data_IF_912900214721
#
_entry.id   IF_912900214721
#
_cell.length_a   1.000
_cell.length_b   1.000
_cell.length_c   1.000
_cell.angle_alpha   90.00
_cell.angle_beta   90.00
_cell.angle_gamma   90.00
#
_symmetry.space_group_name_H-M   'P 1'
#
loop_
_entity.id
_entity.type
_entity.pdbx_description
1 polymer ?
#
# COMPACT_ATOMS: atom_id res chain seq x y z
N UNK A 1 1.34 -17.03 -16.74
CA UNK A 1 0.78 -16.36 -15.26
C UNK A 1 1.67 -15.98 -14.50
N UNK A 2 2.75 -17.16 -13.98
CA UNK A 2 4.10 -16.85 -13.11
C UNK A 2 4.47 -15.66 -13.31
N UNK A 3 4.58 -15.42 -14.94
CA UNK A 3 5.37 -14.34 -14.99
C UNK A 3 4.88 -12.79 -14.88
N UNK A 4 3.33 -13.25 -14.40
CA UNK A 4 2.75 -11.53 -14.42
C UNK A 4 2.93 -11.16 -12.96
N UNK A 5 2.93 -12.00 -12.23
CA UNK A 5 3.39 -11.69 -10.45
C UNK A 5 5.06 -11.56 -10.58
N UNK A 6 5.85 -12.13 -11.20
CA UNK A 6 6.85 -11.86 -11.19
C UNK A 6 7.13 -10.50 -11.93
N UNK A 7 6.69 -9.82 -12.90
CA UNK A 7 6.15 -8.45 -13.43
C UNK A 7 6.08 -7.67 -12.13
N UNK A 8 4.64 -8.12 -12.05
CA UNK A 8 4.25 -6.64 -10.56
C UNK A 8 4.92 -6.71 -9.72
N UNK A 9 5.93 -7.88 -9.20
CA UNK A 9 6.96 -7.38 -7.92
C UNK A 9 7.86 -6.59 -8.15
N UNK A 10 8.24 -7.35 -9.51
CA UNK A 10 9.64 -6.37 -10.22
C UNK A 10 9.20 -4.71 -10.26
N UNK A 11 7.98 -4.28 -10.93
CA UNK A 11 7.59 -3.11 -11.16
C UNK A 11 7.53 -2.38 -9.34
N UNK A 12 6.92 -3.24 -8.22
CA UNK A 12 6.39 -3.11 -7.18
C UNK A 12 7.89 -2.46 -6.38
N UNK A 13 8.83 -3.45 -6.48
CA UNK A 13 10.25 -2.66 -5.85
C UNK A 13 10.70 -1.80 -6.61
N UNK A 14 11.16 -1.55 -8.53
CA UNK A 14 11.45 -0.56 -8.55
C UNK A 14 10.56 0.76 -8.18
N UNK A 15 9.19 0.82 -8.09
CA UNK A 15 8.30 1.82 -7.53
C UNK A 15 8.82 2.14 -6.50
N UNK A 16 9.22 1.45 -5.36
CA UNK A 16 9.81 1.62 -4.02
C UNK A 16 10.85 2.17 -3.56
N UNK A 17 12.24 1.88 -4.62
CA UNK A 17 13.64 2.07 -5.03
C UNK A 17 13.34 3.58 -5.82
N UNK A 18 12.42 3.92 -6.93
CA UNK A 18 12.39 5.05 -7.12
C UNK A 18 11.66 5.96 -6.37
N UNK A 19 10.80 5.99 -5.87
CA UNK A 19 9.97 6.37 -4.68
C UNK A 19 10.87 7.40 -3.62
N UNK A 20 11.59 6.35 -3.00
CA UNK A 20 12.74 6.45 -1.64
C UNK A 20 13.24 8.30 -1.54
N UNK A 21 13.86 8.43 -2.97
CA UNK A 21 14.77 9.93 -2.79
C UNK A 21 14.18 11.00 -3.41
N UNK A 22 12.38 10.86 -3.93
CA UNK A 22 12.03 12.04 -4.78
C UNK A 22 11.58 12.79 -3.97
N UNK A 23 10.98 12.83 -2.36
CA UNK A 23 10.73 13.91 -1.75
C UNK A 23 11.58 14.55 -1.20
N UNK A 24 12.93 13.90 -0.84
CA UNK A 24 14.42 14.75 -0.57
C UNK A 24 14.41 15.58 -1.42
N UNK A 25 14.41 14.95 -2.74
CA UNK A 25 14.96 15.86 -4.10
C UNK A 25 14.29 16.98 -3.96
N UNK A 26 13.06 17.32 -4.00
CA UNK A 26 11.90 18.15 -4.36
C UNK A 26 11.99 19.43 -3.47
N UNK A 27 12.02 18.75 -2.53
CA UNK A 27 12.11 19.22 -1.26
C UNK A 27 13.67 20.50 -1.62
N UNK A 28 14.57 19.66 -1.58
CA UNK A 28 16.26 20.28 -2.12
C UNK A 28 16.20 21.05 -3.06
N UNK A 29 15.13 21.02 -4.12
CA UNK A 29 15.09 21.80 -5.62
C UNK A 29 13.91 22.81 -5.16
N UNK A 30 13.61 23.34 -3.94
CA UNK A 30 12.66 24.30 -3.63
C UNK A 30 11.13 24.04 -3.95
N UNK A 31 11.15 23.47 -3.92
CA UNK A 31 9.16 22.97 -4.50
C UNK A 31 8.70 22.36 -3.38
N UNK A 32 7.21 22.97 -3.41
CA UNK A 32 6.34 23.14 -2.23
C UNK A 32 5.70 22.29 -2.07
N UNK A 33 6.44 20.83 -0.57
CA UNK A 33 5.46 19.43 -0.70
C UNK A 33 4.32 19.49 -0.39
N UNK A 34 3.47 20.83 0.45
CA UNK A 34 2.61 21.30 1.13
C UNK A 34 1.64 21.50 -0.10
N UNK A 35 1.54 21.66 -0.82
CA UNK A 35 0.53 22.34 -1.95
C UNK A 35 0.25 20.65 -2.74
N UNK A 36 -0.96 20.98 -2.55
CA UNK A 36 -2.79 19.75 -2.56
C UNK A 36 -2.33 19.57 -4.12
N UNK A 37 -2.63 18.84 -4.46
CA UNK A 37 -2.69 17.76 -6.38
C UNK A 37 -4.04 17.07 -6.24
N UNK A 38 -3.98 16.94 -7.41
CA UNK A 38 -5.42 15.63 -8.05
C UNK A 38 -6.60 16.95 -8.36
N UNK A 39 -7.30 16.27 -8.97
CA UNK A 39 -8.51 17.24 -9.63
C UNK A 39 -9.50 17.28 -8.32
N UNK A 40 -9.29 16.70 -7.00
CA UNK A 40 -9.88 16.77 -6.14
C UNK A 40 -9.14 17.58 -4.39
N UNK A 41 -8.13 17.41 -5.15
CA UNK A 41 -6.94 18.14 -4.20
C UNK A 41 -6.76 17.06 -2.94
N UNK A 42 -7.08 15.49 -3.42
CA UNK A 42 -6.86 14.70 -2.01
C UNK A 42 -5.55 14.78 -1.55
N UNK A 43 -4.34 14.92 -2.27
CA UNK A 43 -3.02 14.77 -1.83
C UNK A 43 -2.61 16.05 -1.74
N UNK A 44 -1.38 15.77 -0.63
CA UNK A 44 -0.23 16.47 -1.60
C UNK A 44 1.03 16.14 -1.65
N UNK A 45 2.00 16.45 -2.37
CA UNK A 45 3.08 16.14 -3.09
C UNK A 45 3.78 15.29 -2.04
N UNK A 46 3.73 15.52 -0.97
CA UNK A 46 4.22 14.37 0.44
C UNK A 46 3.30 13.52 0.81
N UNK A 47 1.96 13.84 1.01
CA UNK A 47 0.87 12.07 0.99
C UNK A 47 1.15 11.06 -0.56
N UNK A 48 1.20 11.82 -2.04
CA UNK A 48 1.25 11.43 -2.52
C UNK A 48 2.37 10.17 -2.77
N UNK A 49 3.58 10.89 -2.82
CA UNK A 49 4.89 9.24 -2.91
C UNK A 49 4.89 8.73 -1.56
N UNK A 50 3.79 9.29 0.09
CA UNK A 50 3.76 8.44 0.97
C UNK A 50 2.55 6.99 0.70
N UNK A 51 1.37 7.80 -0.29
CA UNK A 51 0.64 6.51 -0.79
C UNK A 51 1.15 5.62 -1.85
N UNK A 52 2.19 5.92 -2.55
CA UNK A 52 3.42 5.31 -3.50
C UNK A 52 3.90 4.05 -2.42
N UNK A 53 4.37 4.31 -1.49
CA UNK A 53 5.19 3.68 -0.97
C UNK A 53 4.14 2.78 -0.11
N UNK A 54 3.32 3.17 0.61
CA UNK A 54 2.34 2.26 1.07
C UNK A 54 1.94 1.04 0.69
N UNK A 55 1.07 1.28 -1.07
CA UNK A 55 0.53 0.55 -1.88
C UNK A 55 1.21 -0.01 -2.88
N UNK A 56 2.84 0.02 -2.40
CA UNK A 56 3.88 -0.05 -2.78
C UNK A 56 4.43 -1.72 -1.95
N UNK A 57 4.22 -1.38 -0.33
CA UNK A 57 4.37 -2.63 0.28
C UNK A 57 3.20 -3.07 0.60
N UNK A 58 1.86 -2.95 0.63
CA UNK A 58 0.74 -4.00 0.59
C UNK A 58 0.32 -4.49 -0.43
N UNK A 59 0.87 -4.20 -1.50
CA UNK A 59 0.88 -5.30 -2.82
C UNK A 59 2.17 -6.19 -2.50
N UNK A 60 2.84 -6.00 -2.15
CA UNK A 60 4.11 -6.79 -2.16
C UNK A 60 3.50 -7.76 -1.25
N UNK A 61 2.96 -7.17 0.12
CA UNK A 61 2.47 -8.30 1.42
C UNK A 61 1.43 -9.53 0.71
N UNK A 62 0.25 -8.67 -0.56
CA UNK A 62 -0.39 -10.10 -0.79
C UNK A 62 -0.23 -10.72 -2.28
N UNK A 63 0.67 -10.23 -2.68
CA UNK A 63 1.35 -11.03 -4.03
C UNK A 63 2.60 -12.03 -3.25
N UNK A 64 2.58 -12.20 -1.83
CA UNK A 64 3.87 -12.87 -1.02
C UNK A 64 3.69 -13.84 -1.33
N UNK A 65 2.29 -14.68 -1.42
CA UNK A 65 1.91 -15.92 -2.00
C UNK A 65 0.85 -15.57 -3.22
N UNK A 66 2.11 -15.95 -4.22
CA UNK A 66 1.37 -16.08 -5.62
C UNK A 66 0.60 -16.97 -5.79
N UNK A 67 0.37 -17.67 -5.31
CA UNK A 67 -0.91 -18.78 -5.63
C UNK A 67 -2.17 -18.49 -4.94
N UNK A 68 -2.22 -17.56 -4.02
CA UNK A 68 -3.41 -17.57 -3.12
C UNK A 68 -3.96 -15.95 -4.20
N UNK A 69 -2.72 -15.02 -4.35
CA UNK A 69 -2.96 -14.09 -5.22
C UNK A 69 -3.47 -14.22 -6.71
N UNK A 70 -2.82 -15.54 -7.28
CA UNK A 70 -3.30 -16.04 -8.67
C UNK A 70 -5.33 -16.17 -8.66
N UNK A 71 -5.40 -16.95 -7.46
CA UNK A 71 -6.64 -17.60 -7.16
C UNK A 71 -8.03 -16.34 -7.09
N UNK A 72 -7.55 -15.31 -6.28
CA UNK A 72 -8.10 -14.00 -6.06
C UNK A 72 -8.21 -13.05 -7.18
N UNK A 73 -7.22 -13.34 -8.14
CA UNK A 73 -7.62 -12.41 -8.94
C UNK A 73 -7.63 -12.83 -10.16
N UNK A 74 -8.59 -12.13 -11.53
CA UNK A 74 -8.60 -12.74 -12.73
C UNK A 74 -7.38 -12.36 -13.90
N UNK A 75 -6.95 -12.86 -14.94
CA UNK A 75 -6.12 -12.41 -15.14
C UNK A 75 -6.12 -10.72 -16.29
N UNK A 76 -7.22 -10.54 -16.27
CA UNK A 76 -7.63 -8.91 -16.80
C UNK A 76 -7.28 -7.76 -15.62
N UNK A 77 -7.59 -8.56 -14.38
CA UNK A 77 -7.21 -7.10 -12.93
C UNK A 77 -5.75 -7.47 -12.88
N UNK A 78 -5.14 -8.56 -13.34
CA UNK A 78 -3.70 -8.47 -13.25
C UNK A 78 -2.83 -7.79 -13.97
N UNK A 79 -3.27 -7.60 -14.95
CA UNK A 79 -2.89 -7.28 -16.54
C UNK A 79 -2.87 -5.57 -16.20
N UNK A 80 -4.34 -4.86 -15.70
CA UNK A 80 -4.76 -3.73 -15.33
C UNK A 80 -3.34 -3.70 -14.09
N UNK A 81 -3.49 -4.34 -13.51
CA UNK A 81 -2.53 -3.75 -11.91
C UNK A 81 -1.14 -3.37 -12.92
N UNK A 82 -0.95 -4.67 -13.42
CA UNK A 82 0.68 -4.67 -13.81
C UNK A 82 1.15 -3.30 -15.07
N UNK A 83 -0.13 -3.01 -15.96
CA UNK A 83 -0.02 -1.57 -16.49
C UNK A 83 0.05 -0.39 -15.94
N UNK A 84 -0.83 -0.26 -14.58
CA UNK A 84 -1.05 0.64 -13.96
C UNK A 84 0.27 0.95 -13.29
N UNK A 85 1.12 -0.10 -12.45
CA UNK A 85 2.08 -0.10 -11.90
C UNK A 85 3.38 0.56 -12.52
N UNK A 86 3.55 -0.46 -14.26
CA UNK A 86 4.33 0.07 -14.93
C UNK A 86 4.40 1.39 -15.20
N UNK A 87 2.92 2.20 -15.43
CA UNK A 87 3.45 3.60 -15.83
C UNK A 87 3.13 4.30 -15.10
N UNK A 88 3.07 3.96 -13.49
CA UNK A 88 3.44 4.83 -12.88
C UNK A 88 4.90 4.83 -12.06
N UNK A 89 5.36 3.64 -12.42
CA UNK A 89 6.80 3.78 -12.55
C UNK A 89 7.57 4.41 -13.19
N UNK A 90 7.03 4.48 -14.87
CA UNK A 90 7.55 5.54 -15.63
C UNK A 90 7.53 7.52 -15.33
N UNK A 91 6.24 7.41 -14.60
CA UNK A 91 6.14 8.91 -13.84
C UNK A 91 7.28 8.90 -13.03
N UNK A 92 7.56 8.04 -12.43
CA UNK A 92 8.41 8.23 -11.11
C UNK A 92 10.17 8.63 -12.07
N UNK A 93 10.58 7.71 -12.61
CA UNK A 93 11.79 7.56 -13.37
C UNK A 93 11.86 8.98 -13.89
N UNK A 94 10.57 9.46 -14.84
CA UNK A 94 10.82 10.68 -15.96
C UNK A 94 10.82 11.97 -14.64
N UNK A 95 10.35 11.72 -14.23
CA UNK A 95 10.34 12.56 -12.58
C UNK A 95 11.79 12.75 -11.65
N UNK A 96 12.44 11.49 -11.61
CA UNK A 96 14.04 11.31 -11.34
C UNK A 96 14.95 11.83 -12.18
N UNK A 97 14.48 11.63 -13.53
CA UNK A 97 15.65 12.43 -14.92
C UNK A 97 15.50 14.10 -14.92
N UNK A 98 13.74 14.31 -14.82
CA UNK A 98 13.46 15.97 -14.66
C UNK A 98 14.72 16.36 -13.56
N UNK A 99 14.62 15.90 -12.32
CA UNK A 99 15.42 16.45 -10.92
C UNK A 99 16.66 16.38 -11.12
N UNK A 100 17.17 15.35 -11.90
CA UNK A 100 18.60 15.42 -11.71
C UNK A 100 18.91 16.39 -13.17
N UNK A 101 18.31 16.85 -13.89
CA UNK A 101 18.73 18.19 -14.79
C UNK A 101 18.16 19.03 -14.47
N UNK A 102 18.00 19.12 -13.19
CA UNK A 102 17.41 20.59 -12.73
C UNK A 102 18.71 21.52 -11.90
N UNK A 103 18.74 22.60 -12.14
CA UNK A 103 19.46 23.68 -11.98
C UNK A 103 18.78 24.88 -11.13
N UNK A 104 19.02 24.98 -9.81
CA UNK A 104 18.29 25.84 -8.97
C UNK A 104 18.35 27.33 -9.17
N UNK A 105 19.35 27.62 -10.23
CA UNK A 105 19.69 29.19 -10.62
C UNK A 105 19.09 29.45 -11.78
N UNK A 106 18.74 28.50 -12.39
CA UNK A 106 17.94 28.43 -13.66
C UNK A 106 16.77 28.33 -13.62
N UNK A 107 15.97 27.63 -12.89
CA UNK A 107 14.80 27.16 -12.80
C UNK A 107 14.48 27.85 -11.67
N UNK A 108 12.82 28.30 -11.80
CA UNK A 108 11.93 28.62 -10.67
C UNK A 108 10.76 28.28 -10.42
N UNK A 109 10.49 27.55 -9.15
CA UNK A 109 9.21 26.89 -8.57
C UNK A 109 8.39 27.94 -8.66
N UNK A 110 7.52 27.44 -8.93
CA UNK A 110 5.95 27.88 -8.72
C UNK A 110 5.71 28.16 -7.36
N UNK A 111 5.35 29.31 -6.60
CA UNK A 111 4.39 29.03 -5.17
C UNK A 111 3.10 29.14 -4.87
N UNK A 112 2.35 28.91 -6.08
CA UNK A 112 0.72 28.55 -5.91
C UNK A 112 0.36 27.19 -6.49
N UNK A 113 1.44 26.30 -7.31
CA UNK A 113 1.41 25.50 -7.97
C UNK A 113 2.08 24.27 -8.00
N UNK A 114 1.75 23.28 -7.55
CA UNK A 114 2.79 21.81 -7.06
C UNK A 114 3.31 21.15 -8.24
N UNK A 115 4.68 20.88 -8.63
CA UNK A 115 5.43 20.06 -9.19
C UNK A 115 5.14 21.27 -10.33
N UNK A 116 5.22 22.81 -10.60
CA UNK A 116 4.97 23.32 -11.68
C UNK A 116 6.98 24.05 -11.55
N UNK A 117 7.65 24.13 -12.81
CA UNK A 117 8.13 25.19 -12.51
C UNK A 117 8.77 25.93 -14.04
N UNK A 118 9.28 27.04 -14.13
CA UNK A 118 9.55 28.10 -14.81
C UNK A 118 11.09 27.93 -15.40
N UNK A 119 11.13 27.82 -16.71
CA UNK A 119 12.93 27.10 -17.12
C UNK A 119 13.29 29.10 -17.11
N UNK A 120 14.80 28.96 -17.80
CA UNK A 120 15.10 30.21 -18.62
C UNK A 120 14.92 31.24 -19.50
N UNK A 121 13.93 30.43 -20.49
CA UNK A 121 12.99 30.73 -21.49
C UNK A 121 11.61 31.35 -20.89
N UNK A 122 11.23 31.65 -19.65
CA UNK A 122 9.80 31.87 -19.23
C UNK A 122 9.04 30.69 -19.47
N UNK A 123 9.13 29.32 -19.76
CA UNK A 123 8.19 28.30 -20.09
C UNK A 123 7.40 27.26 -18.73
N UNK A 124 6.26 27.35 -18.62
CA UNK A 124 6.25 26.60 -17.78
C UNK A 124 5.92 25.09 -17.92
N UNK A 125 6.69 24.15 -16.77
CA UNK A 125 6.81 22.65 -17.37
C UNK A 125 6.14 22.15 -15.66
N UNK A 126 5.46 21.11 -16.62
CA UNK A 126 4.90 20.28 -15.05
C UNK A 126 6.15 18.86 -14.70
N UNK A 127 6.08 18.94 -13.70
CA UNK A 127 6.51 17.03 -13.43
C UNK A 127 5.81 15.88 -13.52
N UNK A 128 6.12 15.32 -14.28
CA UNK A 128 5.19 13.88 -14.57
C UNK A 128 4.97 12.91 -13.51
N UNK A 129 5.05 13.20 -12.01
CA UNK A 129 4.40 13.41 -10.96
C UNK A 129 3.31 13.33 -10.48
N UNK A 130 2.60 14.73 -11.50
CA UNK A 130 1.58 15.19 -11.40
C UNK A 130 0.09 13.99 -11.71
N UNK A 131 0.94 13.74 -12.54
CA UNK A 131 0.09 12.38 -13.23
C UNK A 131 -0.66 11.18 -12.36
N UNK A 132 0.78 10.88 -11.31
CA UNK A 132 0.51 9.68 -10.44
C UNK A 132 -0.51 9.59 -9.91
N UNK A 133 -1.28 10.71 -9.61
CA UNK A 133 -2.53 10.67 -8.84
C UNK A 133 -3.48 9.88 -9.19
N UNK A 134 -3.48 9.68 -10.33
CA UNK A 134 -4.82 9.11 -11.53
C UNK A 134 -4.54 7.51 -11.57
N UNK A 135 -2.79 7.30 -11.41
CA UNK A 135 -2.70 5.91 -11.68
C UNK A 135 -2.94 5.66 -10.56
N UNK A 136 -2.81 5.91 -8.87
CA UNK A 136 -3.29 5.74 -7.66
C UNK A 136 -4.72 5.34 -7.72
N UNK A 137 -4.96 6.40 -7.67
CA UNK A 137 -6.45 6.25 -7.43
C UNK A 137 -7.59 5.32 -8.83
N UNK A 138 -6.44 5.13 -9.77
CA UNK A 138 -7.36 3.67 -10.74
C UNK A 138 -6.73 2.48 -10.45
N UNK A 139 -5.49 2.18 -9.22
CA UNK A 139 -5.24 0.88 -8.51
C UNK A 139 -5.85 0.75 -7.12
N UNK A 140 -6.40 2.18 -6.65
CA UNK A 140 -6.71 1.60 -5.44
C UNK A 140 -7.91 0.76 -5.35
N UNK A 141 -8.47 0.77 -5.99
CA UNK A 141 -10.37 -0.48 -5.78
C UNK A 141 -9.12 -1.23 -5.78
N UNK A 142 -8.43 -2.03 -7.03
CA UNK A 142 -8.28 -3.30 -6.78
C UNK A 142 -7.35 -3.85 -5.16
N UNK A 143 -6.81 -2.74 -4.70
CA UNK A 143 -6.22 -3.16 -3.86
C UNK A 143 -7.04 -3.16 -2.34
N UNK A 144 -8.13 -2.39 -2.35
CA UNK A 144 -9.28 -2.77 -1.29
C UNK A 144 -10.06 -4.04 -1.77
N UNK A 145 -9.95 -4.60 -2.58
CA UNK A 145 -10.66 -5.80 -2.83
C UNK A 145 -10.11 -7.20 -2.82
N UNK A 146 -8.87 -6.79 -2.94
CA UNK A 146 -7.72 -8.37 -2.64
C UNK A 146 -7.57 -7.66 -1.14
N UNK A 147 -7.41 -6.66 -0.39
CA UNK A 147 -7.43 -6.60 1.26
C UNK A 147 -8.88 -7.29 1.77
N UNK A 148 -9.79 -6.94 1.19
CA UNK A 148 -10.92 -7.59 2.14
C UNK A 148 -11.75 -8.76 1.70
N UNK A 149 -10.85 -9.20 0.19
CA UNK A 149 -11.00 -10.78 0.34
C UNK A 149 -9.73 -11.45 1.41
N UNK A 150 -8.79 -10.99 1.26
CA UNK A 150 -7.91 -11.50 2.65
C UNK A 150 -7.84 -11.33 3.90
N UNK A 151 -8.65 -10.40 4.12
CA UNK A 151 -9.34 -10.58 5.43
C UNK A 151 -10.33 -10.96 5.91
N UNK A 152 -11.69 -11.25 5.06
CA UNK A 152 -12.52 -12.40 4.97
C UNK A 152 -11.71 -13.89 5.52
N UNK A 153 -11.01 -13.77 4.89
CA UNK A 153 -10.27 -15.71 4.77
C UNK A 153 -9.90 -15.98 6.00
N UNK A 154 -9.04 -14.78 6.81
CA UNK A 154 -8.44 -15.03 7.95
C UNK A 154 -9.06 -14.50 8.68
N UNK A 155 -10.69 -14.01 8.92
CA UNK A 155 -11.72 -14.27 9.62
C UNK A 155 -12.32 -15.69 9.91
N UNK A 156 -12.25 -16.18 8.93
CA UNK A 156 -13.16 -17.39 8.51
C UNK A 156 -12.03 -18.71 9.22
N UNK A 157 -10.88 -18.29 8.87
CA UNK A 157 -9.50 -19.38 9.35
C UNK A 157 -9.49 -19.33 11.36
N UNK A 158 -9.50 -18.07 11.44
CA UNK A 158 -9.96 -18.52 12.74
C UNK A 158 -11.35 -18.40 13.36
N UNK A 159 -12.23 -17.82 12.75
CA UNK A 159 -13.58 -19.46 13.26
C UNK A 159 -13.11 -20.53 13.35
N UNK A 160 -12.83 -21.37 12.16
CA UNK A 160 -12.46 -22.72 12.11
C UNK A 160 -11.81 -22.95 13.39
N UNK A 161 -10.84 -22.08 13.51
CA UNK A 161 -9.84 -22.59 14.43
C UNK A 161 -10.55 -22.62 16.14
N UNK A 162 -11.33 -21.61 16.16
CA UNK A 162 -11.77 -21.65 17.37
C UNK A 162 -13.07 -22.60 17.34
N UNK A 163 -13.78 -22.74 16.48
CA UNK A 163 -14.56 -24.00 16.21
C UNK A 163 -13.81 -25.13 16.37
N UNK A 164 -12.97 -25.56 16.09
CA UNK A 164 -12.35 -26.84 16.48
C UNK A 164 -11.36 -26.53 18.08
N UNK A 165 -11.54 -25.64 18.43
CA UNK A 165 -11.18 -24.96 19.80
C UNK A 165 -11.91 -25.59 20.99
N UNK A 166 -13.37 -24.92 20.54
CA UNK A 166 -14.56 -25.45 20.75
C UNK A 166 -15.43 -26.88 21.39
N UNK A 167 -14.95 -27.20 19.84
CA UNK A 167 -15.53 -28.48 19.46
C UNK A 167 -14.54 -29.38 20.16
N UNK A 168 -13.60 -29.50 20.41
CA UNK A 168 -12.63 -30.21 21.20
C UNK A 168 -13.25 -29.89 22.66
N UNK A 169 -14.44 -30.98 23.15
CA UNK A 169 -14.51 -31.07 24.76
C UNK A 169 -13.12 -30.90 25.45
N UNK A 170 -13.01 -29.80 26.19
CA UNK A 170 -12.15 -29.38 27.04
C UNK A 170 -12.48 -30.13 28.00
N UNK A 171 -12.43 -31.43 28.16
CA UNK A 171 -12.01 -32.18 29.69
C UNK A 171 -10.62 -31.90 29.71
N UNK A 172 -10.22 -30.47 29.57
CA UNK A 172 -8.54 -30.43 30.42
C UNK A 172 -8.73 -31.44 31.55
N UNK A 173 -8.05 -32.29 31.59
CA UNK A 173 -7.60 -33.32 32.44
C UNK A 173 -6.43 -32.34 33.04
N UNK A 174 -7.43 -32.08 34.37
CA UNK A 174 -6.29 -31.10 35.29
C UNK A 174 -5.48 -31.55 36.04
N UNK A 175 -4.29 -32.46 35.32
CA UNK A 175 -3.07 -33.03 35.77
C UNK A 175 -2.39 -32.65 35.41
N UNK A 176 -1.98 -31.74 34.47
CA UNK A 176 -0.49 -31.27 33.71
C UNK A 176 -0.44 -29.74 33.91
N UNK A 177 -1.25 -28.52 34.42
CA UNK A 177 -0.98 -27.43 34.43
C UNK A 177 -1.23 -26.50 35.85
N UNK A 178 -0.66 -26.46 36.59
CA UNK A 178 -0.25 -25.81 38.05
C UNK A 178 -0.55 -24.34 36.94
N UNK A 179 -1.94 -23.60 36.89
CA UNK A 179 -2.44 -22.38 36.93
C UNK A 179 -2.34 -21.91 38.10
N UNK A 180 -1.94 -20.89 38.35
CA UNK A 180 -2.45 -19.97 39.37
C UNK A 180 -3.93 -19.71 39.40
N UNK A 181 -4.21 -19.41 41.30
CA UNK A 181 -5.63 -19.43 41.19
C UNK A 181 -6.16 -18.55 40.58
N UNK A 182 -5.91 -17.48 40.42
CA UNK A 182 -5.80 -15.79 39.58
C UNK A 182 -6.42 -16.21 38.51
N UNK A 183 -5.36 -17.36 37.29
CA UNK A 183 -5.67 -17.92 35.97
C UNK A 183 -6.84 -18.67 35.76
N UNK A 184 -7.11 -19.26 36.82
CA UNK A 184 -8.03 -20.25 36.90
C UNK A 184 -9.30 -19.53 37.11
N UNK A 185 -9.44 -18.65 37.62
CA UNK A 185 -10.78 -18.09 37.77
C UNK A 185 -11.08 -17.01 36.36
N UNK A 186 -9.86 -16.54 35.82
CA UNK A 186 -9.99 -15.67 34.78
C UNK A 186 -10.75 -16.64 33.69
N UNK A 187 -10.23 -18.22 33.72
CA UNK A 187 -10.36 -18.81 32.53
C UNK A 187 -11.76 -19.07 32.87
N UNK A 188 -12.44 -20.00 34.13
CA UNK A 188 -13.67 -20.04 34.42
C UNK A 188 -15.18 -18.45 34.19
N UNK A 189 -14.09 -17.76 34.50
CA UNK A 189 -15.30 -15.84 33.97
C UNK A 189 -15.41 -15.85 32.54
N UNK A 190 -14.23 -16.45 31.62
CA UNK A 190 -14.32 -16.55 30.36
C UNK A 190 -15.17 -17.73 29.54
N UNK A 191 -15.28 -18.53 30.48
CA UNK A 191 -16.21 -19.41 29.85
C UNK A 191 -17.57 -18.82 30.49
N UNK A 192 -17.67 -18.59 31.11
CA UNK A 192 -18.94 -18.20 32.22
C UNK A 192 -19.83 -17.03 31.03
N UNK A 193 -18.82 -16.35 30.51
CA UNK A 193 -19.20 -14.63 29.44
C UNK A 193 -19.78 -15.62 27.90
N UNK A 194 -18.81 -16.50 27.66
CA UNK A 194 -18.92 -17.13 26.63
C UNK A 194 -20.41 -17.50 26.44
N UNK A 195 -20.58 -18.83 27.48
CA UNK A 195 -22.06 -19.44 27.53
C UNK A 195 -23.42 -18.56 27.65
N UNK A 196 -23.28 -17.12 28.19
CA UNK A 196 -24.07 -16.37 28.00
C UNK A 196 -24.67 -15.13 27.00
N UNK A 197 -23.50 -15.54 26.19
CA UNK A 197 -23.69 -14.64 24.96
C UNK A 197 -24.32 -15.84 23.55
N UNK A 198 -24.26 -16.46 23.77
CA UNK A 198 -25.13 -17.50 22.88
C UNK A 198 -26.87 -18.15 23.46
#
# INVERSE_FOLDING_TARGET
>A
MASSVASINSSLVNLKTTNSTLLIKLKQLGFNTELTLGSEKEYTVKTLIQAIDTLAIQFLTITANSRQFIQRTSYAERRTIETCLRELHTCLLQTQQDLQTFHPLTFHCHAAHALIYTDEKGEYHCLKLLDAAQYIDTIKPYYRMLETITAHERIHALSAVLENMLNRDTEIIDSEIDLTDEQTNALQLSQYLIRQAL
#
